data_IF_572222372838
#
_entry.id   IF_572222372838
#
_cell.length_a   1.000
_cell.length_b   1.000
_cell.length_c   1.000
_cell.angle_alpha   90.00
_cell.angle_beta   90.00
_cell.angle_gamma   90.00
#
_symmetry.space_group_name_H-M   'P 1'
#
loop_
_entity.id
_entity.type
_entity.pdbx_description
1 polymer ?
#
# COMPACT_ATOMS: atom_id res chain seq x y z
N UNK A 1 -17.54 -16.00 -18.12
CA UNK A 1 -19.13 -16.29 -17.65
C UNK A 1 -18.83 -16.87 -16.36
N UNK A 2 -19.48 -16.80 -15.25
CA UNK A 2 -19.60 -17.26 -13.88
C UNK A 2 -19.90 -19.25 -13.82
N UNK A 3 -18.94 -19.92 -13.41
CA UNK A 3 -19.32 -21.55 -13.90
C UNK A 3 -20.48 -21.51 -12.52
N UNK A 4 -20.96 -20.88 -11.37
CA UNK A 4 -21.95 -21.41 -10.62
C UNK A 4 -22.90 -20.62 -11.45
N UNK A 5 -22.82 -19.34 -11.85
CA UNK A 5 -23.78 -18.60 -11.48
C UNK A 5 -24.71 -18.36 -13.07
N UNK A 6 -23.84 -18.84 -13.58
CA UNK A 6 -23.76 -18.90 -15.37
C UNK A 6 -24.01 -17.34 -15.85
N UNK A 7 -23.47 -15.73 -14.97
CA UNK A 7 -23.96 -15.10 -15.16
C UNK A 7 -22.82 -14.31 -16.19
N UNK A 8 -23.11 -13.20 -16.98
CA UNK A 8 -21.97 -12.56 -17.37
C UNK A 8 -21.04 -11.55 -16.88
N UNK A 9 -19.98 -11.86 -15.84
CA UNK A 9 -19.45 -10.64 -15.23
C UNK A 9 -19.01 -9.43 -16.49
N UNK A 10 -19.36 -9.00 -16.41
CA UNK A 10 -18.53 -8.03 -16.91
C UNK A 10 -16.76 -7.24 -16.63
N UNK A 11 -16.22 -7.62 -17.32
CA UNK A 11 -14.61 -7.03 -17.18
C UNK A 11 -14.45 -5.88 -17.18
N UNK A 12 -13.48 -5.62 -15.75
CA UNK A 12 -13.09 -4.28 -15.75
C UNK A 12 -11.91 -4.02 -16.50
N UNK A 13 -11.11 -5.31 -16.81
CA UNK A 13 -9.74 -5.36 -17.18
C UNK A 13 -9.28 -6.85 -17.19
N UNK A 14 -8.69 -7.25 -18.69
CA UNK A 14 -8.23 -7.96 -19.11
C UNK A 14 -6.73 -7.41 -19.61
N UNK A 15 -5.88 -8.37 -18.40
CA UNK A 15 -4.48 -8.65 -19.39
C UNK A 15 -4.15 -10.05 -19.87
N UNK A 16 -3.21 -9.99 -20.76
CA UNK A 16 -2.87 -11.19 -21.51
C UNK A 16 -1.43 -11.23 -21.62
N UNK A 17 -0.70 -11.89 -20.88
CA UNK A 17 0.78 -12.02 -21.30
C UNK A 17 1.46 -10.74 -20.46
N UNK A 18 0.39 -9.89 -19.20
CA UNK A 18 0.90 -8.95 -18.89
C UNK A 18 0.69 -7.79 -19.76
N UNK A 19 0.01 -7.79 -20.65
CA UNK A 19 -0.11 -6.46 -21.86
C UNK A 19 -1.55 -6.72 -21.23
N UNK A 20 -2.52 -5.36 -21.73
CA UNK A 20 -3.58 -5.15 -21.69
C UNK A 20 -4.42 -5.38 -23.02
N UNK A 21 -5.38 -6.39 -22.81
CA UNK A 21 -5.93 -7.06 -23.89
C UNK A 21 -6.69 -5.69 -24.96
N UNK A 22 -6.71 -5.58 -25.95
CA UNK A 22 -7.06 -5.21 -27.02
C UNK A 22 -8.18 -5.82 -27.63
N UNK A 23 -9.23 -5.63 -28.50
CA UNK A 23 -10.30 -5.94 -29.32
C UNK A 23 -9.03 -6.77 -30.54
N UNK A 24 -8.55 -5.89 -30.93
CA UNK A 24 -7.43 -5.91 -32.16
C UNK A 24 -6.01 -7.11 -32.41
N UNK A 25 -5.87 -7.59 -30.99
CA UNK A 25 -4.92 -8.33 -30.21
C UNK A 25 -5.63 -9.69 -30.75
N UNK A 26 -4.92 -10.35 -31.91
CA UNK A 26 -4.97 -11.67 -32.57
C UNK A 26 -4.03 -12.45 -32.09
N UNK A 27 -4.32 -13.75 -31.82
CA UNK A 27 -3.70 -14.68 -31.32
C UNK A 27 -3.47 -16.04 -31.87
N UNK A 28 -2.63 -17.08 -31.70
CA UNK A 28 -2.82 -18.14 -32.44
C UNK A 28 -3.45 -19.26 -32.42
N UNK A 29 -4.05 -20.17 -32.97
CA UNK A 29 -4.63 -21.20 -32.12
C UNK A 29 -3.20 -22.37 -31.70
N UNK A 30 -3.20 -22.91 -30.87
CA UNK A 30 -2.33 -23.74 -30.16
C UNK A 30 -1.54 -22.80 -29.20
N UNK A 31 -1.49 -21.32 -28.97
CA UNK A 31 -0.21 -20.49 -28.82
C UNK A 31 -1.02 -20.54 -26.87
N UNK A 32 -0.32 -20.90 -25.88
CA UNK A 32 -0.60 -20.79 -25.01
C UNK A 32 -0.05 -19.42 -23.97
N UNK A 33 -1.36 -18.54 -23.36
CA UNK A 33 -1.73 -17.55 -22.77
C UNK A 33 -2.07 -17.71 -21.68
N UNK A 34 -1.27 -16.71 -20.68
CA UNK A 34 -1.79 -16.33 -19.64
C UNK A 34 -2.69 -14.67 -19.30
N UNK A 35 -4.39 -15.39 -18.95
CA UNK A 35 -4.84 -14.20 -19.12
C UNK A 35 -4.89 -14.08 -17.60
N UNK A 36 -4.96 -12.86 -16.93
CA UNK A 36 -5.78 -11.91 -15.81
C UNK A 36 -6.72 -10.96 -16.49
N UNK A 37 -8.19 -11.75 -15.04
CA UNK A 37 -9.30 -10.68 -15.62
C UNK A 37 -9.85 -10.17 -14.28
N UNK A 38 -9.78 -9.16 -14.32
CA UNK A 38 -9.97 -8.21 -12.91
C UNK A 38 -11.29 -7.73 -13.26
N UNK A 39 -12.41 -8.10 -12.40
CA UNK A 39 -13.48 -7.99 -12.09
C UNK A 39 -14.38 -7.01 -11.13
N UNK A 40 -14.74 -6.05 -10.98
CA UNK A 40 -15.53 -5.30 -9.78
C UNK A 40 -16.18 -6.56 -8.65
N UNK A 41 -15.96 -6.32 -7.59
CA UNK A 41 -16.10 -6.66 -6.48
C UNK A 41 -15.90 -8.08 -6.16
N UNK A 42 -14.55 -8.89 -7.58
CA UNK A 42 -14.32 -10.57 -7.08
C UNK A 42 -13.06 -10.56 -7.30
N UNK A 43 -12.63 -11.68 -6.75
CA UNK A 43 -11.30 -11.74 -7.13
C UNK A 43 -10.82 -11.90 -8.12
N UNK A 44 -9.41 -11.18 -9.02
CA UNK A 44 -8.82 -11.24 -10.10
C UNK A 44 -8.18 -13.02 -10.17
N UNK A 45 -9.20 -12.97 -11.38
CA UNK A 45 -8.69 -14.27 -11.90
C UNK A 45 -7.80 -14.59 -12.81
N UNK A 46 -6.68 -16.02 -12.74
CA UNK A 46 -5.28 -15.73 -13.15
C UNK A 46 -5.37 -17.53 -14.06
N UNK A 47 -5.80 -17.07 -15.27
CA UNK A 47 -5.41 -18.73 -15.67
C UNK A 47 -4.53 -18.56 -17.12
N UNK A 48 -4.06 -20.15 -17.28
CA UNK A 48 -2.57 -20.32 -18.40
C UNK A 48 -3.83 -21.39 -18.97
N UNK A 49 -4.30 -21.36 -20.31
CA UNK A 49 -4.40 -22.11 -21.45
C UNK A 49 -3.74 -22.01 -23.06
N UNK A 50 -3.97 -23.04 -23.65
CA UNK A 50 -3.52 -22.87 -24.97
C UNK A 50 -5.12 -22.68 -25.84
N UNK A 51 -4.61 -21.88 -26.92
CA UNK A 51 -5.79 -21.73 -27.80
C UNK A 51 -6.18 -22.13 -28.66
N UNK A 52 -7.57 -22.60 -28.38
CA UNK A 52 -8.44 -23.97 -29.25
C UNK A 52 -8.75 -23.20 -30.52
N UNK A 53 -9.59 -22.15 -30.43
CA UNK A 53 -10.02 -21.66 -31.55
C UNK A 53 -10.25 -20.13 -31.66
N UNK A 54 -10.31 -19.74 -32.81
CA UNK A 54 -9.91 -18.16 -32.88
C UNK A 54 -11.25 -16.95 -31.52
N UNK A 55 -12.57 -17.53 -31.36
CA UNK A 55 -12.91 -16.58 -30.13
C UNK A 55 -13.14 -17.45 -29.24
N UNK A 56 -11.78 -17.89 -27.89
CA UNK A 56 -11.63 -18.60 -26.72
C UNK A 56 -13.39 -17.84 -26.03
N UNK A 57 -13.73 -18.78 -25.25
CA UNK A 57 -15.05 -18.30 -24.46
C UNK A 57 -13.98 -19.16 -23.11
N UNK A 58 -13.68 -18.00 -22.33
CA UNK A 58 -13.03 -18.37 -20.58
C UNK A 58 -14.21 -18.34 -19.89
N UNK A 59 -14.10 -19.94 -19.60
CA UNK A 59 -14.96 -19.77 -18.31
C UNK A 59 -14.33 -19.84 -16.80
N UNK A 60 -14.66 -19.38 -16.02
CA UNK A 60 -13.96 -18.61 -14.59
C UNK A 60 -15.13 -18.88 -13.49
N UNK A 61 -14.21 -19.20 -12.09
CA UNK A 61 -15.28 -19.55 -11.11
C UNK A 61 -14.90 -18.11 -10.61
N UNK A 62 -15.42 -17.82 -10.52
CA UNK A 62 -15.22 -16.04 -9.57
C UNK A 62 -15.37 -15.90 -8.11
N UNK A 63 -14.75 -15.76 -7.64
CA UNK A 63 -15.00 -15.79 -6.06
C UNK A 63 -15.20 -14.27 -5.59
N UNK A 64 -16.30 -14.59 -5.39
CA UNK A 64 -16.94 -12.60 -4.32
C UNK A 64 -16.48 -12.61 -3.40
N UNK A 65 -16.28 -11.17 -3.60
CA UNK A 65 -15.21 -10.47 -2.56
C UNK A 65 -16.30 -9.79 -1.44
N UNK A 66 -16.24 -9.97 -0.41
CA UNK A 66 -17.16 -8.86 0.70
C UNK A 66 -16.53 -7.66 0.96
N UNK A 67 -17.70 -7.00 1.07
CA UNK A 67 -17.89 -5.51 0.97
C UNK A 67 -17.04 -4.94 2.48
N UNK A 68 -16.12 -3.79 2.57
CA UNK A 68 -15.89 -2.81 3.82
C UNK A 68 -15.94 -1.81 3.41
N UNK A 69 -16.36 -1.05 4.10
CA UNK A 69 -16.25 0.69 4.40
C UNK A 69 -14.88 1.30 5.40
N UNK A 70 -14.79 2.54 5.23
CA UNK A 70 -14.31 3.24 6.21
C UNK A 70 -14.14 4.75 5.18
N UNK A 71 -13.63 5.71 5.90
CA UNK A 71 -13.92 6.96 6.14
C UNK A 71 -12.50 7.69 6.73
N UNK A 72 -11.58 8.87 5.27
CA UNK A 72 -10.80 9.30 5.81
C UNK A 72 -11.39 10.86 5.71
N UNK A 73 -10.17 11.57 6.41
CA UNK A 73 -10.24 13.09 6.30
C UNK A 73 -9.96 13.44 5.24
N UNK A 74 -8.91 12.96 4.81
CA UNK A 74 -8.14 13.22 3.31
C UNK A 74 -7.86 11.91 2.73
N UNK A 75 -7.56 12.33 1.25
CA UNK A 75 -7.40 11.00 0.82
C UNK A 75 -6.05 11.04 0.44
N UNK A 76 -5.24 12.27 0.94
CA UNK A 76 -3.69 12.27 0.58
C UNK A 76 -2.95 13.54 1.73
N UNK A 77 -1.92 12.72 2.19
CA UNK A 77 -0.64 13.93 3.17
C UNK A 77 -0.19 14.36 2.34
N UNK A 78 0.11 15.75 3.16
CA UNK A 78 1.98 16.14 2.60
C UNK A 78 2.78 15.71 3.42
N UNK A 79 3.62 15.24 3.69
CA UNK A 79 5.12 15.26 4.38
C UNK A 79 6.27 15.08 3.81
N UNK A 80 7.20 16.41 4.86
CA UNK A 80 8.22 17.12 4.44
C UNK A 80 8.18 17.56 2.57
N UNK A 81 7.16 18.21 2.19
CA UNK A 81 6.83 18.39 0.99
C UNK A 81 6.61 17.21 -0.27
N UNK A 82 6.16 16.38 0.37
CA UNK A 82 5.92 15.00 -0.42
C UNK A 82 4.59 14.88 -0.63
N UNK A 83 3.85 14.84 -1.38
CA UNK A 83 2.37 14.07 -1.14
C UNK A 83 2.58 12.97 -1.59
N UNK A 84 1.41 12.66 -0.48
CA UNK A 84 0.80 10.78 -0.51
C UNK A 84 -0.40 10.56 -1.11
N UNK A 85 -1.02 9.55 -1.87
CA UNK A 85 -2.17 9.15 -1.66
C UNK A 85 -2.27 8.01 -0.80
N UNK A 86 -3.37 7.91 0.07
CA UNK A 86 -3.60 6.49 0.44
C UNK A 86 -3.70 5.22 -0.26
N UNK A 87 -3.01 4.12 0.21
CA UNK A 87 -2.64 3.27 -0.05
C UNK A 87 -3.59 1.71 0.56
N UNK A 88 -3.97 1.53 0.21
CA UNK A 88 -5.11 0.15 1.00
C UNK A 88 -3.92 -1.32 0.81
N UNK A 89 -4.04 -2.03 2.39
CA UNK A 89 -3.48 -3.11 2.04
C UNK A 89 -4.61 -4.08 3.27
N UNK A 90 -4.71 -5.63 2.66
CA UNK A 90 -5.21 -6.12 3.35
C UNK A 90 -3.76 -7.54 3.72
N UNK A 91 -3.63 -7.34 5.55
CA UNK A 91 -2.54 -8.26 5.77
C UNK A 91 -1.34 -7.32 4.94
N UNK A 92 -0.47 -7.76 4.32
CA UNK A 92 0.88 -7.32 3.51
C UNK A 92 0.74 -7.26 2.25
N UNK A 93 -0.29 -7.18 1.83
CA UNK A 93 -0.42 -6.92 0.11
C UNK A 93 -1.31 -5.88 -0.16
N UNK A 94 -1.13 -5.32 -0.91
CA UNK A 94 -1.69 -3.96 -1.74
C UNK A 94 -2.97 -4.63 -1.82
N UNK A 95 -4.09 -3.65 -1.79
CA UNK A 95 -5.50 -3.98 -1.96
C UNK A 95 -5.58 -3.67 -3.64
N UNK A 96 -5.87 -4.22 -4.84
CA UNK A 96 -5.90 -3.92 -6.30
C UNK A 96 -6.83 -2.99 -6.62
N UNK A 97 -6.19 -1.92 -7.57
CA UNK A 97 -7.38 -0.32 -8.13
C UNK A 97 -8.79 -0.56 -7.77
N UNK A 98 -9.16 -1.99 -9.00
CA UNK A 98 -10.50 -2.59 -9.27
C UNK A 98 -11.08 -2.59 -8.01
N UNK A 99 -10.75 -2.75 -6.93
CA UNK A 99 -11.59 -3.59 -6.29
C UNK A 99 -11.91 -2.02 -4.72
N UNK A 100 -11.52 -1.50 -5.06
CA UNK A 100 -11.08 0.34 -4.03
C UNK A 100 -12.62 1.15 -4.80
N UNK A 101 -13.22 1.22 -4.25
CA UNK A 101 -14.16 2.75 -4.49
C UNK A 101 -14.12 3.98 -3.53
N UNK A 102 -14.05 4.98 -4.22
CA UNK A 102 -13.69 6.06 -3.51
C UNK A 102 -14.72 6.90 -3.73
N UNK A 103 -15.65 7.87 -2.74
CA UNK A 103 -16.54 8.63 -2.91
C UNK A 103 -15.89 10.18 -2.17
N UNK A 104 -16.26 10.85 -2.94
CA UNK A 104 -16.04 12.65 -1.96
C UNK A 104 -17.44 13.34 -1.44
N UNK A 105 -16.94 13.16 -0.66
CA UNK A 105 -18.22 13.71 0.27
C UNK A 105 -17.75 15.15 0.94
N UNK A 106 -18.45 16.05 1.93
CA UNK A 106 -18.36 16.84 2.85
C UNK A 106 -17.26 16.57 3.76
N UNK A 107 -15.92 17.18 3.45
CA UNK A 107 -15.03 17.06 4.71
C UNK A 107 -14.23 15.52 4.77
N UNK A 108 -15.02 14.66 4.02
CA UNK A 108 -14.43 13.15 4.10
C UNK A 108 -14.82 12.54 2.94
N UNK A 109 -13.52 11.33 2.68
CA UNK A 109 -13.72 10.24 1.42
C UNK A 109 -14.03 9.28 1.85
N UNK A 110 -15.16 8.73 1.39
CA UNK A 110 -15.76 7.38 1.91
C UNK A 110 -15.05 6.33 0.85
N UNK A 111 -14.09 5.18 1.68
CA UNK A 111 -13.61 3.91 0.76
C UNK A 111 -14.85 3.13 1.27
N UNK A 112 -15.52 2.11 -0.06
CA UNK A 112 -15.58 1.22 -0.38
C UNK A 112 -14.86 0.19 -0.90
N UNK A 113 -14.23 -1.03 0.00
CA UNK A 113 -13.27 -2.09 -0.37
C UNK A 113 -13.45 -3.29 -0.44
N UNK A 114 -13.38 -3.85 -1.49
CA UNK A 114 -13.72 -5.35 -1.61
C UNK A 114 -12.81 -6.58 -1.09
N UNK A 115 -12.73 -7.40 -0.16
CA UNK A 115 -11.80 -7.79 -0.19
C UNK A 115 -12.02 -9.44 0.65
N UNK A 116 -11.06 -10.23 0.86
CA UNK A 116 -11.50 -11.76 0.97
C UNK A 116 -12.28 -12.06 2.14
N UNK A 117 -13.12 -12.86 2.51
CA UNK A 117 -13.55 -12.89 3.30
C UNK A 117 -13.11 -13.42 4.29
N UNK A 118 -11.74 -14.08 4.83
CA UNK A 118 -10.74 -14.53 5.64
C UNK A 118 -9.88 -12.67 6.23
N UNK A 119 -9.98 -12.35 5.31
CA UNK A 119 -9.48 -11.22 5.77
C UNK A 119 -9.63 -10.33 7.07
N UNK A 120 -8.95 -10.32 7.78
CA UNK A 120 -8.83 -10.04 9.67
C UNK A 120 -8.72 -8.27 9.84
N UNK A 121 -7.83 -8.08 9.09
CA UNK A 121 -7.37 -6.67 9.35
C UNK A 121 -7.15 -6.13 7.96
N UNK A 122 -7.32 -4.47 7.96
CA UNK A 122 -7.11 -3.58 6.64
C UNK A 122 -5.89 -2.71 7.15
N UNK A 123 -5.02 -2.10 6.47
CA UNK A 123 -3.97 -1.34 6.76
C UNK A 123 -4.41 -0.10 5.79
N UNK A 124 -4.23 1.46 6.51
CA UNK A 124 -4.60 2.30 5.28
C UNK A 124 -2.87 2.46 5.69
N UNK A 125 -2.45 3.37 4.55
CA UNK A 125 -1.13 3.46 4.59
C UNK A 125 -0.83 5.05 3.85
N UNK A 126 -0.48 6.23 4.68
CA UNK A 126 -0.52 7.59 3.92
C UNK A 126 1.01 8.33 4.46
N UNK A 127 1.66 8.12 2.85
CA UNK A 127 3.29 7.56 3.13
C UNK A 127 4.21 6.55 3.78
N UNK A 128 4.28 7.13 4.81
CA UNK A 128 5.48 5.95 5.47
C UNK A 128 4.19 5.99 6.97
N UNK A 129 2.97 6.38 7.24
CA UNK A 129 2.11 6.51 8.47
C UNK A 129 1.51 5.47 7.85
N UNK A 130 0.71 5.10 8.82
CA UNK A 130 -0.42 4.16 8.98
C UNK A 130 -1.30 3.98 9.95
N UNK A 131 -3.09 3.80 9.93
CA UNK A 131 -3.35 3.02 10.75
C UNK A 131 -3.97 2.02 10.03
N UNK A 132 -4.74 0.61 11.27
CA UNK A 132 -5.02 -0.79 11.13
C UNK A 132 -6.62 -0.64 11.82
N UNK A 133 -7.05 -1.23 10.72
CA UNK A 133 -8.61 -1.48 11.32
C UNK A 133 -8.79 -2.92 11.35
N UNK A 134 -9.63 -3.35 12.58
CA UNK A 134 -10.01 -4.52 12.10
C UNK A 134 -11.36 -5.11 11.14
N UNK A 135 -11.38 -6.34 10.23
CA UNK A 135 -12.69 -5.93 9.19
C UNK A 135 -13.74 -6.74 10.23
N UNK A 136 -14.06 -7.25 11.11
CA UNK A 136 -14.79 -8.03 11.56
C UNK A 136 -15.89 -7.64 11.28
N UNK A 137 -16.09 -6.14 10.93
CA UNK A 137 -17.94 -5.52 10.63
C UNK A 137 -17.78 -4.95 9.21
N UNK A 138 -18.96 -4.30 8.45
CA UNK A 138 -18.72 -3.99 7.46
C UNK A 138 -18.27 -2.91 7.07
N UNK A 139 -18.12 -2.13 8.88
CA UNK A 139 -17.68 -0.60 8.60
C UNK A 139 -16.72 -0.78 9.33
N UNK A 140 -15.69 -0.24 8.77
CA UNK A 140 -13.95 -0.01 10.00
C UNK A 140 -13.45 0.73 10.18
N UNK A 141 -13.58 0.90 11.84
CA UNK A 141 -13.07 2.18 12.39
C UNK A 141 -11.66 2.66 11.84
N UNK A 142 -11.31 3.84 11.14
CA UNK A 142 -9.55 3.72 10.61
C UNK A 142 -10.00 5.09 11.55
N UNK A 143 -8.65 5.16 12.67
CA UNK A 143 -8.05 6.22 13.76
C UNK A 143 -8.26 7.51 12.55
N UNK A 144 -8.69 8.53 13.32
CA UNK A 144 -8.43 9.70 12.65
C UNK A 144 -6.94 10.36 12.49
N UNK A 145 -5.86 10.19 12.90
CA UNK A 145 -4.61 10.54 13.16
C UNK A 145 -3.62 8.66 12.93
N UNK A 146 -2.92 8.95 11.86
CA UNK A 146 -1.87 7.62 11.52
C UNK A 146 -0.32 8.04 12.46
N UNK A 147 -0.97 6.83 13.39
CA UNK A 147 0.23 7.53 14.88
C UNK A 147 1.55 6.44 14.56
N UNK A 148 1.32 5.34 13.73
CA UNK A 148 1.81 4.06 13.64
C UNK A 148 2.75 4.05 12.16
N UNK A 149 4.05 3.88 12.32
CA UNK A 149 5.32 4.19 11.06
C UNK A 149 5.80 3.29 10.72
N UNK A 150 5.55 2.78 9.21
CA UNK A 150 6.05 1.26 8.77
C UNK A 150 7.22 2.10 8.16
N UNK A 151 8.20 1.26 8.71
CA UNK A 151 10.04 1.44 8.73
C UNK A 151 10.47 1.36 7.31
N UNK A 152 9.72 0.68 6.50
CA UNK A 152 10.28 0.62 5.43
C UNK A 152 10.15 1.69 4.28
N UNK A 153 8.22 1.99 4.67
CA UNK A 153 7.97 3.58 4.34
C UNK A 153 9.20 4.30 4.63
N UNK A 154 9.29 4.56 5.80
CA UNK A 154 9.80 5.66 6.41
C UNK A 154 11.20 5.92 5.44
N UNK A 155 11.91 4.67 5.43
CA UNK A 155 13.25 4.54 4.48
C UNK A 155 13.18 5.22 3.10
N UNK A 156 12.33 4.64 2.43
CA UNK A 156 11.55 5.36 1.19
C UNK A 156 11.30 6.45 0.78
N UNK A 157 11.16 7.54 1.97
CA UNK A 157 10.47 8.72 2.48
C UNK A 157 11.88 9.57 2.27
N UNK A 158 12.84 8.54 3.31
CA UNK A 158 14.07 9.80 3.74
C UNK A 158 15.01 9.58 2.36
N UNK A 159 15.08 8.52 1.54
CA UNK A 159 15.67 8.32 0.40
C UNK A 159 14.79 9.36 -0.50
N UNK A 160 13.92 9.01 -0.72
CA UNK A 160 13.01 10.42 -1.64
C UNK A 160 13.62 12.08 -1.34
N UNK A 161 13.49 11.78 0.30
CA UNK A 161 14.40 13.35 0.40
C UNK A 161 15.74 13.87 -0.20
N UNK A 162 17.04 12.25 0.40
CA UNK A 162 17.71 12.98 0.50
C UNK A 162 17.81 12.99 -1.45
N UNK A 163 17.36 12.31 -2.21
CA UNK A 163 17.25 12.35 -3.63
C UNK A 163 16.81 14.21 -3.88
N UNK A 164 15.89 14.66 -3.66
CA UNK A 164 15.51 15.86 -3.95
C UNK A 164 15.72 17.07 -3.56
N UNK A 165 16.48 16.99 -2.21
CA UNK A 165 16.39 18.45 -1.79
C UNK A 165 18.13 18.26 -0.56
N UNK A 166 18.29 16.95 -0.21
CA UNK A 166 19.84 16.67 -0.08
C UNK A 166 19.91 16.24 1.53
N UNK A 167 20.80 15.42 1.56
CA UNK A 167 21.64 14.65 3.36
C UNK A 167 20.77 15.85 4.53
N UNK A 168 20.94 16.84 4.84
CA UNK A 168 20.37 17.80 5.46
C UNK A 168 18.82 17.95 5.27
N UNK A 169 18.13 17.72 4.81
CA UNK A 169 16.27 18.10 4.99
C UNK A 169 16.18 16.39 5.41
N UNK A 170 16.64 15.30 4.86
CA UNK A 170 16.50 14.03 5.75
C UNK A 170 16.82 13.84 6.94
N UNK A 171 17.77 14.38 7.54
CA UNK A 171 18.56 14.97 8.70
C UNK A 171 17.29 15.30 9.58
N UNK A 172 16.87 16.44 9.14
CA UNK A 172 16.11 17.09 9.76
C UNK A 172 14.75 17.03 9.69
N UNK A 173 14.57 16.27 8.94
CA UNK A 173 13.08 15.32 9.28
C UNK A 173 13.08 14.47 10.13
N UNK A 174 14.18 13.80 10.24
CA UNK A 174 14.20 12.64 11.48
C UNK A 174 14.30 13.30 13.07
N UNK A 175 14.74 14.58 13.09
CA UNK A 175 14.93 15.32 14.12
C UNK A 175 13.98 15.98 14.43
N UNK A 176 12.86 16.24 13.80
CA UNK A 176 11.52 16.97 13.69
C UNK A 176 10.67 15.38 14.04
N UNK A 177 10.77 14.69 13.74
CA UNK A 177 10.07 13.25 13.91
C UNK A 177 10.61 12.89 15.70
N UNK A 178 11.60 13.08 16.28
CA UNK A 178 11.93 12.81 17.33
C UNK A 178 11.66 13.90 18.10
N UNK A 179 11.18 15.17 18.25
CA UNK A 179 11.04 16.02 18.83
C UNK A 179 9.62 16.31 18.72
N UNK A 180 8.61 15.88 17.94
CA UNK A 180 7.10 15.53 18.16
C UNK A 180 6.54 14.57 18.69
N UNK A 181 6.29 14.81 19.78
CA UNK A 181 5.39 13.70 20.63
C UNK A 181 4.97 12.84 19.97
N UNK A 182 3.38 13.20 19.32
CA UNK A 182 2.86 11.99 18.08
C UNK A 182 4.05 11.03 17.15
N UNK A 183 5.03 11.27 16.63
CA UNK A 183 5.67 11.40 16.08
C UNK A 183 6.58 9.91 16.50
N UNK A 184 7.33 10.87 17.82
CA UNK A 184 7.84 9.78 18.84
C UNK A 184 7.13 8.55 19.36
N UNK A 185 5.76 8.65 19.59
CA UNK A 185 5.15 7.58 20.09
C UNK A 185 5.22 6.55 18.88
N UNK A 186 4.53 6.90 17.58
CA UNK A 186 4.91 6.25 16.51
C UNK A 186 6.38 5.46 16.29
N UNK A 187 7.11 6.31 16.48
CA UNK A 187 8.26 5.05 16.29
C UNK A 187 8.84 4.62 17.93
N UNK A 188 8.54 4.80 18.38
CA UNK A 188 8.30 3.74 20.03
C UNK A 188 7.71 2.74 19.89
N UNK A 189 6.66 2.77 19.05
CA UNK A 189 5.33 1.58 18.73
C UNK A 189 5.79 0.67 17.34
N UNK A 190 6.55 0.76 16.62
CA UNK A 190 7.46 0.38 15.69
C UNK A 190 7.83 -1.34 16.43
N UNK A 191 8.57 -0.77 17.09
CA UNK A 191 9.17 -2.33 17.65
C UNK A 191 11.02 -2.04 17.49
N UNK A 192 11.81 -3.31 18.34
CA UNK A 192 12.92 -2.75 18.49
C UNK A 192 13.94 -3.17 17.19
N UNK A 193 13.17 -3.77 16.48
CA UNK A 193 13.62 -4.60 15.30
C UNK A 193 13.46 -3.64 14.29
N UNK A 194 12.55 -3.40 14.01
CA UNK A 194 12.29 -1.72 13.15
C UNK A 194 13.23 -0.48 13.52
N UNK A 195 13.24 0.01 14.86
CA UNK A 195 14.22 0.76 15.25
C UNK A 195 16.19 0.14 14.76
N UNK A 196 16.39 -0.77 15.35
CA UNK A 196 17.49 -1.37 14.47
C UNK A 196 17.64 -1.10 13.21
N UNK A 197 16.31 -1.43 12.23
CA UNK A 197 16.67 -1.67 10.40
C UNK A 197 17.06 0.14 10.20
N UNK A 198 16.15 0.80 10.79
CA UNK A 198 16.12 2.77 10.76
C UNK A 198 17.45 3.14 10.87
N UNK A 199 17.90 2.64 12.45
CA UNK A 199 19.30 3.05 12.54
C UNK A 199 20.59 2.45 11.40
N UNK A 200 20.52 1.00 11.22
CA UNK A 200 21.29 0.72 10.27
C UNK A 200 21.23 1.31 8.78
N UNK A 201 19.46 1.94 8.82
CA UNK A 201 19.87 2.83 7.37
C UNK A 201 20.90 4.11 7.38
N UNK A 202 20.60 4.55 9.08
CA UNK A 202 21.04 5.76 9.10
C UNK A 202 22.56 6.08 9.25
N UNK A 203 23.18 5.05 9.60
CA UNK A 203 24.69 4.44 9.29
C UNK A 203 25.26 4.35 8.22
N UNK A 204 24.18 3.61 7.74
CA UNK A 204 25.37 3.02 6.00
C UNK A 204 24.96 4.86 5.09
N UNK A 205 24.43 6.06 5.43
CA UNK A 205 24.66 7.00 4.68
C UNK A 205 25.76 7.57 4.21
N UNK A 206 26.61 7.60 3.46
CA UNK A 206 27.83 8.87 3.00
C UNK A 206 27.24 10.23 3.72
N UNK A 207 27.76 9.96 4.63
CA UNK A 207 28.11 12.12 5.14
C UNK A 207 29.58 12.33 4.97
N UNK A 208 29.36 13.39 3.73
CA UNK A 208 30.43 13.98 3.60
C UNK A 208 31.34 14.90 5.22
N UNK A 209 30.32 15.81 5.24
CA UNK A 209 30.54 16.61 6.27
C UNK A 209 30.37 16.23 7.97
N UNK A 210 31.26 16.30 8.91
CA UNK A 210 31.68 15.59 10.25
C UNK A 210 30.48 16.39 10.72
N UNK A 211 29.53 17.47 10.46
CA UNK A 211 28.60 18.26 11.36
C UNK A 211 27.22 16.93 11.75
N UNK A 212 26.97 16.82 10.04
CA UNK A 212 26.09 15.77 9.82
C UNK A 212 26.41 14.27 10.27
N UNK A 213 27.38 13.82 10.67
CA UNK A 213 28.19 12.63 11.50
C UNK A 213 27.95 13.05 12.86
N UNK A 214 28.07 13.92 13.60
CA UNK A 214 27.61 14.10 14.64
C UNK A 214 25.95 14.14 15.18
N UNK A 215 25.12 14.73 14.33
CA UNK A 215 23.41 14.72 14.18
C UNK A 215 23.38 13.49 14.07
N UNK A 216 23.74 12.46 13.01
CA UNK A 216 23.24 11.44 13.48
C UNK A 216 23.42 10.37 14.15
N UNK A 217 25.02 10.75 14.89
CA UNK A 217 24.97 9.60 15.99
C UNK A 217 23.84 9.95 16.94
N UNK A 218 23.77 11.12 17.42
CA UNK A 218 22.99 11.72 18.05
C UNK A 218 21.56 11.05 17.75
N UNK A 219 20.76 11.02 17.10
CA UNK A 219 19.59 10.72 16.03
C UNK A 219 19.32 9.32 16.72
N UNK A 220 20.79 8.42 16.17
CA UNK A 220 20.43 6.76 16.49
C UNK A 220 20.31 6.49 18.04
N UNK A 221 21.67 7.58 18.77
CA UNK A 221 20.83 7.24 20.12
C UNK A 221 19.88 7.74 20.92
N UNK A 222 19.28 8.21 20.20
CA UNK A 222 17.79 9.08 20.67
C UNK A 222 16.75 7.84 20.35
N UNK A 223 16.59 7.20 19.05
CA UNK A 223 16.37 6.16 18.66
C UNK A 223 16.46 4.72 19.59
N UNK A 224 17.53 4.27 19.51
CA UNK A 224 18.13 3.32 20.63
C UNK A 224 17.50 3.78 21.88
N UNK A 225 17.19 4.71 22.66
CA UNK A 225 16.59 4.84 23.72
C UNK A 225 15.23 4.57 23.79
N UNK A 226 14.41 4.68 22.72
CA UNK A 226 13.25 4.18 22.36
C UNK A 226 12.75 2.79 22.26
N UNK A 227 14.19 2.12 22.04
CA UNK A 227 13.89 0.55 22.26
C UNK A 227 13.55 0.07 23.84
N UNK A 228 14.42 0.74 24.91
CA UNK A 228 14.49 0.39 26.15
C UNK A 228 13.43 0.72 27.06
N UNK A 229 12.28 1.12 26.59
CA UNK A 229 10.72 1.78 27.25
C UNK A 229 9.57 1.04 26.76
#
# INVERSE_FOLDING_TARGET
MDDNTQELLAPHGILVNGKQYKAADVFAVGQTVQVQIKIKKYKTITKSFAIQQKNPVIRVNAKKLRKVEFMLRNSTIRLNGITYNARIFVGNQPVEEHLIFIEQGIGRVYYTVHIAPEAKSIKVMLGYLYNKGLTNNSYVRIDRQASNVDVGGLIQHLQALKSRENTKKMVDAVEIMLKKFSMRKGLKGMGAENITMLCGYLQSLPMPDKEYKVRIAVIIEALEKLKQQ
#
